data_IF_076054156389
#
_entry.id   IF_076054156389
#
_cell.length_a   1.000
_cell.length_b   1.000
_cell.length_c   1.000
_cell.angle_alpha   90.00
_cell.angle_beta   90.00
_cell.angle_gamma   90.00
#
_symmetry.space_group_name_H-M   'P 1'
#
loop_
_entity.id
_entity.type
_entity.pdbx_description
1 polymer ?
#
# COMPACT_ATOMS: atom_id res chain seq x y z
N UNK A 1 0.48 -27.95 11.49
CA UNK A 1 0.30 -26.22 11.88
C UNK A 1 -1.27 -25.78 11.46
N UNK A 2 -2.53 -25.53 11.50
CA UNK A 2 -2.83 -24.89 10.96
C UNK A 2 -2.81 -23.22 10.74
N UNK A 3 -3.27 -22.62 9.66
CA UNK A 3 -3.02 -21.09 9.81
C UNK A 3 -3.98 -20.68 10.31
N UNK A 4 -3.60 -19.37 10.53
CA UNK A 4 -4.23 -18.43 11.89
C UNK A 4 -5.86 -17.83 10.74
N UNK A 5 -6.66 -17.84 11.44
CA UNK A 5 -7.86 -17.78 11.20
C UNK A 5 -7.76 -16.27 9.84
N UNK A 6 -6.83 -15.95 10.15
CA UNK A 6 -6.67 -14.51 9.48
C UNK A 6 -5.74 -14.68 8.03
N UNK A 7 -4.85 -15.40 8.22
CA UNK A 7 -3.89 -15.70 6.89
C UNK A 7 -5.29 -16.89 6.20
N UNK A 8 -5.80 -17.41 6.74
CA UNK A 8 -6.72 -17.75 5.70
C UNK A 8 -7.59 -17.16 5.58
N UNK A 9 -8.40 -15.99 5.73
CA UNK A 9 -9.24 -15.06 5.26
C UNK A 9 -8.48 -14.33 4.07
N UNK A 10 -7.10 -13.82 4.36
CA UNK A 10 -6.21 -13.58 3.87
C UNK A 10 -5.89 -14.48 2.04
N UNK A 11 -5.51 -15.23 2.54
CA UNK A 11 -5.51 -16.37 1.20
C UNK A 11 -6.67 -16.90 0.35
N UNK A 12 -7.66 -16.91 1.30
CA UNK A 12 -9.08 -17.17 0.64
C UNK A 12 -9.81 -15.94 -0.29
N UNK A 13 -8.77 -14.53 -0.41
CA UNK A 13 -9.49 -13.71 -0.84
C UNK A 13 -10.57 -12.75 -0.39
N UNK A 14 -11.21 -13.60 0.60
CA UNK A 14 -11.95 -12.96 1.36
C UNK A 14 -11.97 -11.50 1.80
N UNK A 15 -11.07 -11.35 2.78
CA UNK A 15 -10.87 -9.99 2.81
C UNK A 15 -10.51 -9.34 1.75
N UNK A 16 -9.63 -9.69 0.75
CA UNK A 16 -9.43 -8.67 -0.54
C UNK A 16 -10.36 -8.18 -1.56
N UNK A 17 -11.69 -9.59 -1.71
CA UNK A 17 -12.97 -9.11 -2.36
C UNK A 17 -14.21 -8.33 -1.35
N UNK A 18 -14.17 -8.09 -0.04
CA UNK A 18 -15.14 -7.52 0.58
C UNK A 18 -14.78 -6.05 0.51
N UNK A 19 -15.79 -5.08 0.31
CA UNK A 19 -15.76 -3.98 0.06
C UNK A 19 -15.80 -3.47 1.84
N UNK A 20 -16.72 -4.31 2.48
CA UNK A 20 -17.06 -3.63 3.79
C UNK A 20 -16.05 -3.95 4.76
N UNK A 21 -14.74 -5.22 4.78
CA UNK A 21 -13.97 -5.81 5.48
C UNK A 21 -12.52 -3.84 5.94
N UNK A 22 -11.95 -4.20 6.61
CA UNK A 22 -10.81 -3.09 7.01
C UNK A 22 -9.67 -3.23 5.81
N UNK A 23 -9.64 -1.51 5.57
CA UNK A 23 -8.91 -1.25 4.28
C UNK A 23 -7.28 -2.11 4.62
N UNK A 24 -6.96 -1.61 5.65
CA UNK A 24 -5.72 -2.58 6.05
C UNK A 24 -5.36 -3.59 6.48
N UNK A 25 -4.93 -4.17 6.16
CA UNK A 25 -4.62 -5.83 6.88
C UNK A 25 -2.92 -5.61 7.28
N UNK A 26 -2.56 -6.02 8.81
CA UNK A 26 -1.11 -6.09 9.40
C UNK A 26 -0.76 -7.03 9.34
N UNK A 27 -0.09 -7.65 8.85
CA UNK A 27 0.45 -8.58 9.60
C UNK A 27 2.37 -8.66 10.66
N UNK A 28 1.85 -9.20 12.01
CA UNK A 28 2.95 -8.66 12.63
C UNK A 28 3.84 -10.41 12.76
N UNK A 29 4.88 -10.06 13.17
CA UNK A 29 5.67 -11.82 14.10
C UNK A 29 6.84 -11.18 14.22
N UNK A 30 7.62 -12.51 14.87
CA UNK A 30 9.25 -12.30 15.14
C UNK A 30 9.70 -12.69 13.49
N UNK A 31 11.09 -11.47 14.13
CA UNK A 31 11.95 -11.72 13.01
C UNK A 31 12.17 -13.23 12.43
N UNK A 32 12.48 -13.34 11.04
CA UNK A 32 12.47 -15.07 10.83
C UNK A 32 11.27 -16.04 10.65
N UNK A 33 10.33 -15.54 10.94
CA UNK A 33 8.94 -15.87 11.06
C UNK A 33 8.52 -16.27 9.36
N UNK A 34 8.80 -15.67 8.43
CA UNK A 34 8.64 -16.35 7.18
C UNK A 34 7.12 -15.02 6.75
N UNK A 35 7.49 -14.17 7.28
CA UNK A 35 6.62 -12.63 7.16
C UNK A 35 6.51 -12.27 5.38
N UNK A 36 8.07 -12.51 5.11
CA UNK A 36 8.39 -11.63 3.48
C UNK A 36 7.93 -12.44 2.55
N UNK A 37 8.01 -14.02 3.00
CA UNK A 37 7.27 -15.52 1.87
C UNK A 37 5.99 -15.21 1.62
N UNK A 38 5.10 -15.08 3.13
CA UNK A 38 4.16 -15.00 2.88
C UNK A 38 3.22 -13.71 2.17
N UNK A 39 3.88 -12.12 2.21
CA UNK A 39 4.10 -11.06 1.75
C UNK A 39 3.76 -11.49 0.20
N UNK A 40 5.11 -12.30 -0.39
CA UNK A 40 5.38 -12.24 -1.69
C UNK A 40 4.69 -13.54 -2.15
N UNK A 41 3.84 -14.57 -1.86
CA UNK A 41 3.31 -15.43 -1.92
C UNK A 41 1.68 -14.78 -2.41
N UNK A 42 1.40 -14.06 -1.26
CA UNK A 42 -0.05 -13.31 -1.30
C UNK A 42 0.13 -12.44 -2.79
N UNK A 43 1.40 -11.74 -3.03
CA UNK A 43 1.32 -10.54 -3.77
C UNK A 43 1.65 -11.30 -5.31
N UNK A 44 1.76 -12.68 -5.27
CA UNK A 44 1.41 -13.51 -6.87
C UNK A 44 -0.12 -13.86 -6.66
N UNK A 45 -0.77 -13.95 -6.14
CA UNK A 45 -1.69 -14.78 -5.57
C UNK A 45 -2.37 -13.78 -6.65
N UNK A 46 -2.69 -12.43 -5.92
CA UNK A 46 -3.22 -10.86 -6.64
C UNK A 46 -2.91 -10.53 -7.51
N UNK A 47 -1.74 -10.88 -7.69
CA UNK A 47 -0.93 -10.51 -9.34
C UNK A 47 -2.09 -11.45 -10.39
N UNK A 48 -1.86 -12.89 -10.19
CA UNK A 48 -2.50 -13.50 -11.37
C UNK A 48 -3.89 -13.49 -10.96
N UNK A 49 -4.83 -12.69 -10.00
CA UNK A 49 -6.09 -12.15 -10.22
C UNK A 49 -6.42 -10.88 -10.51
N UNK A 50 -5.40 -10.35 -10.95
CA UNK A 50 -5.14 -9.29 -11.77
C UNK A 50 -6.07 -8.06 -10.85
N UNK A 51 -5.37 -8.05 -9.93
CA UNK A 51 -5.76 -6.84 -8.43
C UNK A 51 -4.90 -6.62 -8.04
N UNK A 52 -3.48 -6.60 -8.01
CA UNK A 52 -2.52 -5.89 -7.35
C UNK A 52 -2.15 -4.92 -7.73
N UNK A 53 -2.20 -3.49 -7.69
CA UNK A 53 -1.97 -2.54 -8.02
C UNK A 53 -0.62 -2.14 -7.84
N UNK A 54 0.02 -2.27 -6.64
CA UNK A 54 1.62 -2.09 -6.36
C UNK A 54 1.78 -2.88 -5.51
N UNK A 55 3.33 -2.98 -5.06
CA UNK A 55 3.97 -3.67 -4.15
C UNK A 55 5.37 -2.95 -4.30
N UNK A 56 6.05 -2.92 -2.43
CA UNK A 56 7.35 -2.40 -2.38
C UNK A 56 7.79 -3.86 -0.95
N UNK A 57 9.01 -4.43 -1.29
CA UNK A 57 9.75 -4.94 -0.54
C UNK A 57 10.96 -4.73 -0.06
N UNK A 58 10.71 -3.87 1.39
CA UNK A 58 12.24 -3.47 1.60
C UNK A 58 12.90 -4.22 1.60
N UNK A 59 14.50 -4.55 1.55
CA UNK A 59 15.90 -4.89 1.58
C UNK A 59 16.94 -4.25 2.05
N UNK A 60 17.61 -4.56 2.72
CA UNK A 60 18.99 -4.38 3.55
C UNK A 60 19.80 -4.47 2.95
N UNK A 61 20.20 -4.98 1.60
CA UNK A 61 20.65 -5.61 0.73
C UNK A 61 21.17 -4.88 -0.46
N UNK A 62 19.80 -3.87 -0.67
CA UNK A 62 19.96 -3.16 -2.10
C UNK A 62 19.96 -1.57 -0.87
N UNK A 63 20.29 -0.77 -1.25
CA UNK A 63 20.72 0.61 -0.79
C UNK A 63 19.29 1.10 -1.58
N UNK A 64 18.98 1.14 -2.82
CA UNK A 64 18.08 1.79 -3.29
C UNK A 64 16.23 1.34 -2.39
N UNK A 65 16.81 0.47 -1.95
CA UNK A 65 15.44 -0.59 -0.74
C UNK A 65 15.48 0.10 1.09
N UNK A 66 16.31 0.70 0.65
CA UNK A 66 16.50 1.11 2.13
C UNK A 66 16.45 2.56 2.80
N UNK A 67 15.70 3.10 1.65
CA UNK A 67 15.40 4.24 1.91
C UNK A 67 13.61 4.82 1.53
N UNK A 68 12.94 4.83 3.25
CA UNK A 68 11.45 5.19 3.41
C UNK A 68 10.93 6.25 1.72
N UNK A 69 11.83 7.16 1.74
CA UNK A 69 11.39 7.82 0.41
C UNK A 69 11.12 7.43 -0.50
N UNK A 70 11.53 6.01 -1.15
CA UNK A 70 11.44 5.97 -2.07
C UNK A 70 10.31 4.84 -2.40
N UNK A 71 9.51 4.76 -1.48
CA UNK A 71 8.38 3.90 -1.33
C UNK A 71 7.52 4.49 -1.88
N UNK A 72 6.96 5.48 -1.41
CA UNK A 72 5.43 6.03 -2.16
C UNK A 72 5.94 6.52 -3.93
N UNK A 73 6.88 7.28 -3.98
CA UNK A 73 7.27 7.23 -5.40
C UNK A 73 7.30 5.92 -6.08
N UNK A 74 7.71 5.04 -5.64
CA UNK A 74 8.01 3.67 -6.53
C UNK A 74 5.99 2.99 -6.91
N UNK A 75 5.85 3.08 -5.85
CA UNK A 75 4.49 2.65 -5.65
C UNK A 75 3.30 3.30 -6.48
N UNK A 76 3.05 4.70 -6.65
CA UNK A 76 2.96 5.75 -7.57
C UNK A 76 3.52 5.24 -8.94
N UNK A 77 4.50 5.02 -8.93
CA UNK A 77 5.14 4.84 -10.66
C UNK A 77 4.00 3.52 -11.09
N UNK A 78 4.24 2.15 -10.06
CA UNK A 78 3.54 1.37 -10.74
C UNK A 78 2.35 1.49 -10.67
N UNK A 79 1.41 2.29 -9.86
CA UNK A 79 -0.10 2.04 -9.90
C UNK A 79 0.07 2.96 -11.43
N UNK A 80 0.57 4.23 -11.60
CA UNK A 80 0.50 4.81 -12.76
C UNK A 80 0.77 4.26 -14.47
N UNK A 81 1.82 2.91 -14.20
CA UNK A 81 1.89 1.98 -15.25
C UNK A 81 1.22 1.11 -15.52
N UNK A 82 -0.31 0.75 -14.49
CA UNK A 82 -1.19 0.04 -14.67
C UNK A 82 -2.11 0.40 -14.81
N UNK A 83 -2.53 2.01 -14.72
CA UNK A 83 -3.80 2.49 -14.63
C UNK A 83 -3.89 3.64 -14.88
N UNK A 84 -4.17 4.21 -16.22
CA UNK A 84 -4.43 5.27 -17.08
C UNK A 84 -4.98 6.63 -16.36
N UNK A 85 -6.02 5.91 -15.48
CA UNK A 85 -6.78 6.99 -15.05
C UNK A 85 -5.87 7.69 -13.53
N UNK A 86 -5.32 6.87 -12.94
CA UNK A 86 -4.41 7.14 -11.88
C UNK A 86 -2.90 8.01 -12.61
N UNK A 87 -2.27 7.44 -13.77
CA UNK A 87 -1.24 8.40 -14.04
C UNK A 87 -1.47 9.80 -14.33
N UNK A 88 -2.56 10.13 -14.84
CA UNK A 88 -3.00 11.50 -15.17
C UNK A 88 -3.20 11.99 -14.28
N UNK A 89 -3.84 11.78 -12.73
CA UNK A 89 -3.78 12.22 -11.57
C UNK A 89 -2.41 12.36 -10.97
N UNK A 90 -1.47 11.71 -10.79
CA UNK A 90 -0.06 11.34 -11.11
C UNK A 90 1.11 12.71 -11.97
N UNK A 91 0.44 13.26 -13.01
CA UNK A 91 0.92 13.90 -14.20
C UNK A 91 0.72 15.12 -13.21
N UNK A 92 -0.66 15.04 -12.88
CA UNK A 92 -1.14 16.98 -12.19
C UNK A 92 -0.74 17.25 -10.81
N UNK A 93 -0.31 16.04 -10.38
CA UNK A 93 0.42 16.53 -9.18
C UNK A 93 1.90 16.82 -9.26
N UNK A 94 2.68 16.31 -10.27
CA UNK A 94 4.33 16.26 -10.55
C UNK A 94 4.72 17.89 -11.09
N UNK A 95 3.06 18.01 -12.15
CA UNK A 95 3.27 19.75 -12.72
C UNK A 95 2.96 20.68 -11.27
N UNK A 96 2.02 20.05 -10.48
CA UNK A 96 2.28 21.60 -9.49
C UNK A 96 3.28 21.39 -8.39
N UNK A 97 3.70 19.98 -8.16
CA UNK A 97 4.82 19.93 -7.36
C UNK A 97 6.20 19.04 -8.07
N UNK A 98 7.40 19.64 -8.52
CA UNK A 98 7.71 18.81 -9.14
C UNK A 98 8.71 17.96 -7.96
N UNK A 99 9.07 18.45 -7.07
CA UNK A 99 9.71 18.15 -5.82
C UNK A 99 9.23 17.23 -4.69
N UNK A 100 7.75 16.62 -5.06
CA UNK A 100 6.66 15.91 -4.34
C UNK A 100 7.42 14.88 -3.54
N UNK A 101 8.16 14.22 -4.70
CA UNK A 101 9.23 12.88 -3.78
C UNK A 101 10.21 13.12 -2.78
N UNK A 102 10.30 14.79 -2.78
CA UNK A 102 11.42 14.90 -1.66
C UNK A 102 10.55 15.46 -0.16
N UNK A 103 9.49 15.32 -0.34
CA UNK A 103 8.43 15.83 0.56
C UNK A 103 8.71 15.09 1.92
N UNK A 104 7.90 15.51 2.86
CA UNK A 104 7.51 14.16 3.88
C UNK A 104 7.07 12.85 3.57
N UNK A 105 7.25 11.91 4.50
CA UNK A 105 6.71 10.96 3.98
C UNK A 105 5.19 11.08 4.24
N UNK A 106 4.33 11.35 5.00
CA UNK A 106 3.22 11.83 4.85
C UNK A 106 3.03 12.55 3.98
N UNK A 107 3.63 13.66 3.68
CA UNK A 107 2.94 14.31 2.40
C UNK A 107 3.07 13.71 0.52
N UNK A 108 4.19 12.64 1.17
CA UNK A 108 3.94 11.49 -0.34
C UNK A 108 2.91 11.06 -0.34
N UNK A 109 2.91 10.36 0.79
CA UNK A 109 1.73 9.36 1.24
C UNK A 109 0.43 9.63 0.86
N UNK A 110 0.13 11.28 0.87
CA UNK A 110 -0.85 11.49 0.60
C UNK A 110 -1.36 12.11 -0.81
N UNK A 111 -0.22 12.85 -1.09
CA UNK A 111 -0.39 13.40 -2.48
C UNK A 111 0.12 12.52 -3.70
N UNK A 112 0.78 11.34 -3.69
CA UNK A 112 0.95 10.60 -4.23
C UNK A 112 0.25 9.42 -4.47
N UNK A 113 -0.50 8.83 -3.31
CA UNK A 113 -1.56 8.12 -2.88
C UNK A 113 -2.85 7.94 -3.11
N UNK A 114 -2.81 8.93 -2.02
CA UNK A 114 -4.26 8.71 -1.62
C UNK A 114 -5.14 9.63 -1.87
N UNK A 115 -4.33 10.80 -2.39
CA UNK A 115 -5.57 11.79 -2.84
C UNK A 115 -5.65 11.46 -4.27
N UNK A 116 -4.61 11.20 -5.24
CA UNK A 116 -5.00 10.46 -6.60
C UNK A 116 -5.86 9.51 -6.22
N UNK A 117 -5.74 8.15 -5.81
CA UNK A 117 -6.58 7.03 -5.53
C UNK A 117 -8.04 7.80 -5.24
N UNK A 118 -8.25 8.35 -4.23
CA UNK A 118 -9.54 8.80 -4.16
C UNK A 118 -10.09 9.65 -5.07
N UNK A 119 -9.59 9.96 -5.89
CA UNK A 119 -10.14 10.68 -7.50
C UNK A 119 -10.66 9.88 -8.50
N UNK A 120 -10.06 8.34 -7.95
CA UNK A 120 -10.80 7.92 -9.40
C UNK A 120 -11.67 6.50 -8.60
N UNK A 121 -12.25 5.38 -9.37
CA UNK A 121 -13.10 4.41 -9.25
C UNK A 121 -12.03 2.83 -8.88
N UNK A 122 -10.62 3.06 -9.11
CA UNK A 122 -9.35 1.45 -8.97
C UNK A 122 -10.17 0.88 -7.62
N UNK A 123 -9.95 -0.32 -7.97
CA UNK A 123 -10.01 -0.96 -6.95
C UNK A 123 -9.04 -2.03 -7.17
N UNK A 124 -8.21 -2.08 -6.16
CA UNK A 124 -6.60 -2.34 -6.33
C UNK A 124 -5.84 -2.73 -4.39
N UNK A 125 -5.56 -3.90 -4.74
CA UNK A 125 -4.30 -4.43 -3.31
C UNK A 125 -2.87 -3.97 -3.40
N UNK A 126 -2.79 -2.36 -2.69
CA UNK A 126 -1.28 -2.78 -2.40
C UNK A 126 -0.28 -3.54 -1.07
N UNK A 127 0.44 -3.93 -1.34
CA UNK A 127 1.62 -4.85 -0.44
C UNK A 127 2.96 -4.13 -0.11
N UNK A 128 3.00 -3.86 1.19
CA UNK A 128 4.38 -3.25 1.81
C UNK A 128 4.65 -4.01 2.70
N UNK A 129 6.35 -5.19 2.31
CA UNK A 129 7.05 -5.54 2.91
C UNK A 129 8.07 -4.81 3.92
N UNK A 130 8.20 -5.41 5.42
CA UNK A 130 9.56 -5.05 5.93
C UNK A 130 9.80 -3.82 6.08
N UNK A 131 8.91 -2.66 6.64
CA UNK A 131 8.97 -1.60 7.00
C UNK A 131 9.68 -1.13 7.85
N UNK A 132 9.61 -2.41 8.70
CA UNK A 132 10.78 -2.57 10.15
C UNK A 132 12.16 -2.20 9.40
N UNK A 133 12.70 -2.75 8.66
CA UNK A 133 14.12 -2.79 7.81
C UNK A 133 14.51 -1.67 7.10
N UNK A 134 13.44 -0.76 6.72
CA UNK A 134 13.52 0.60 6.39
C UNK A 134 14.04 1.64 7.23
N UNK A 135 15.67 2.04 7.19
CA UNK A 135 16.12 3.22 7.84
C UNK A 135 15.67 3.69 9.54
N UNK A 136 16.79 3.58 10.48
CA UNK A 136 16.34 3.23 11.67
C UNK A 136 15.91 4.59 12.59
N UNK A 137 16.45 5.54 11.68
CA UNK A 137 16.07 7.43 11.90
C UNK A 137 14.53 7.84 11.96
N UNK A 138 13.52 6.78 11.39
CA UNK A 138 12.26 7.26 10.99
C UNK A 138 11.38 6.70 11.74
N UNK A 139 10.42 7.09 12.93
CA UNK A 139 9.64 6.11 13.34
C UNK A 139 8.81 5.36 12.35
N UNK A 140 8.54 4.21 12.20
CA UNK A 140 7.83 3.27 11.59
C UNK A 140 6.55 2.98 11.47
N UNK A 141 6.20 3.52 12.82
CA UNK A 141 4.94 3.67 14.02
C UNK A 141 4.31 5.22 12.94
N UNK A 142 5.21 6.48 12.91
CA UNK A 142 4.78 6.81 12.60
C UNK A 142 3.62 7.10 11.21
N UNK A 143 4.62 6.33 10.25
CA UNK A 143 4.04 5.26 8.80
C UNK A 143 2.77 4.82 9.12
N UNK A 144 2.72 3.94 9.78
CA UNK A 144 1.64 3.02 10.27
C UNK A 144 0.56 4.01 10.67
N UNK A 145 0.54 4.66 11.56
CA UNK A 145 -0.81 5.57 12.08
C UNK A 145 -1.30 6.19 10.84
N UNK A 146 -0.22 7.02 10.35
CA UNK A 146 -0.07 8.05 8.73
C UNK A 146 -1.75 7.04 7.76
N UNK A 147 -1.21 5.89 8.07
CA UNK A 147 -1.58 4.89 7.16
C UNK A 147 -2.96 4.26 7.61
N UNK A 148 -3.10 4.16 8.92
CA UNK A 148 -3.95 3.83 9.35
C UNK A 148 -5.38 5.18 9.74
N UNK A 149 -5.24 6.09 9.58
CA UNK A 149 -5.24 7.64 9.50
C UNK A 149 -5.97 7.98 8.12
N UNK A 150 -5.02 8.09 7.48
CA UNK A 150 -6.11 8.07 6.13
C UNK A 150 -6.64 7.22 5.12
N UNK A 151 -6.75 6.00 5.96
CA UNK A 151 -7.25 4.58 5.03
C UNK A 151 -8.39 4.87 5.79
N UNK A 152 -8.91 5.66 6.85
CA UNK A 152 -10.48 5.95 7.87
C UNK A 152 -10.91 6.48 6.58
N UNK A 153 -10.35 8.13 6.29
CA UNK A 153 -10.99 9.41 5.45
C UNK A 153 -11.12 8.54 4.17
N UNK A 154 -10.45 7.05 3.21
CA UNK A 154 -10.67 6.58 2.40
C UNK A 154 -12.08 6.11 2.61
N UNK A 155 -12.19 5.54 3.40
CA UNK A 155 -13.56 4.72 3.46
C UNK A 155 -14.33 5.54 3.87
N UNK A 156 -14.25 6.90 3.99
CA UNK A 156 -15.59 7.64 4.30
C UNK A 156 -15.98 8.59 3.67
N UNK A 157 -14.88 8.59 2.41
CA UNK A 157 -15.09 9.01 1.55
C UNK A 157 -15.97 8.63 0.02
N UNK A 158 -15.78 6.98 0.46
CA UNK A 158 -16.00 6.10 -0.42
C UNK A 158 -17.52 5.85 -0.13
N UNK A 159 -17.47 5.89 0.81
CA UNK A 159 -19.28 5.86 1.45
C UNK A 159 -20.26 7.27 0.91
N UNK A 160 -19.40 8.61 1.11
CA UNK A 160 -20.21 9.52 0.72
C UNK A 160 -20.35 9.79 -0.73
N UNK A 161 -19.33 9.08 -1.60
CA UNK A 161 -19.40 9.31 -2.96
C UNK A 161 -20.21 8.66 -3.57
N UNK A 162 -20.46 7.15 -3.11
CA UNK A 162 -20.91 6.20 -3.91
C UNK A 162 -19.96 5.87 -4.98
N UNK A 163 -18.51 5.91 -5.26
CA UNK A 163 -18.34 5.52 -6.03
C UNK A 163 -17.60 4.40 -5.58
N UNK A 164 -17.20 3.38 -6.39
CA UNK A 164 -17.56 1.60 -6.12
C UNK A 164 -16.06 1.57 -6.38
N UNK A 165 -15.22 2.19 -6.34
CA UNK A 165 -13.65 2.25 -6.44
C UNK A 165 -13.28 1.60 -4.80
N UNK A 166 -12.02 0.89 -4.71
CA UNK A 166 -12.10 0.74 -3.17
C UNK A 166 -10.17 0.37 -3.51
N UNK A 167 -9.31 0.52 -2.15
CA UNK A 167 -8.59 0.26 -2.48
C UNK A 167 -7.87 -0.47 -0.74
N UNK A 168 -7.12 -1.56 -1.03
CA UNK A 168 -7.05 -2.17 0.18
C UNK A 168 -5.08 -2.45 0.49
N UNK A 169 -4.41 -2.19 1.63
CA UNK A 169 -3.71 -1.92 2.23
C UNK A 169 -2.64 -3.47 2.89
N UNK A 170 -1.61 -3.76 2.31
CA UNK A 170 -1.50 -5.10 3.42
C UNK A 170 -0.04 -5.01 3.73
N UNK A 171 -0.08 -4.55 5.13
CA UNK A 171 1.61 -3.52 5.37
C UNK A 171 2.11 -5.07 6.12
N UNK A 172 3.57 -5.49 6.35
CA UNK A 172 4.38 -6.78 6.81
C UNK A 172 5.33 -6.07 7.83
N UNK A 173 5.57 -6.08 8.71
CA UNK A 173 6.32 -5.74 9.79
C UNK A 173 7.30 -6.65 10.77
#
# INVERSE_FOLDING_TARGET
MSASPELESLFSMGWARNPQERHVFRLNGLAGTGKSTIAQTFSGIVAEAGTLGASFFCSRDYLDRKELRSIFPTLAYQLACQFSVFRNQIVRVIRRDPTVAQNSLISQLKDLIVDPLSSTNISCIIVVDALDKCDDNQPTSALLSVLGHHVKVLSTHSEATNKGGYTKYITIY
#
